data_IF_553448338115
#
_entry.id   IF_553448338115
#
_cell.length_a   1.000
_cell.length_b   1.000
_cell.length_c   1.000
_cell.angle_alpha   90.00
_cell.angle_beta   90.00
_cell.angle_gamma   90.00
#
_symmetry.space_group_name_H-M   'P 1'
#
loop_
_entity.id
_entity.type
_entity.pdbx_description
1 polymer ?
#
# COMPACT_ATOMS: atom_id res chain seq x y z
N UNK A 1 -9.18 13.69 -21.41
CA UNK A 1 -9.54 12.13 -21.40
C UNK A 1 -8.84 11.66 -20.26
N UNK A 2 -8.59 11.15 -18.96
CA UNK A 2 -7.80 10.74 -18.09
C UNK A 2 -7.18 9.36 -18.65
N UNK A 3 -6.07 9.49 -18.87
CA UNK A 3 -5.40 8.09 -19.21
C UNK A 3 -5.04 7.07 -18.66
N UNK A 4 -5.02 7.50 -17.51
CA UNK A 4 -4.90 6.27 -16.15
C UNK A 4 -5.52 5.20 -16.41
N UNK A 5 -7.29 5.50 -17.11
CA UNK A 5 -8.06 4.09 -16.92
C UNK A 5 -7.84 3.50 -18.42
N UNK A 6 -6.46 4.07 -18.92
CA UNK A 6 -6.27 2.70 -19.70
C UNK A 6 -4.89 2.16 -19.48
N UNK A 7 -4.69 1.99 -18.57
CA UNK A 7 -3.86 1.10 -18.02
C UNK A 7 -3.86 0.64 -16.51
N UNK A 8 -4.63 0.98 -15.91
CA UNK A 8 -5.30 0.24 -15.02
C UNK A 8 -6.73 -0.01 -14.50
N UNK A 9 -6.53 -1.06 -14.47
CA UNK A 9 -8.06 -2.14 -14.20
C UNK A 9 -9.11 -2.15 -13.18
N UNK A 10 -8.66 -1.83 -12.10
CA UNK A 10 -9.26 -1.94 -10.64
C UNK A 10 -7.98 -1.02 -9.88
N UNK A 11 -8.79 -0.29 -8.34
CA UNK A 11 -7.78 0.68 -7.81
C UNK A 11 -8.50 0.16 -6.23
N UNK A 12 -7.69 -0.07 -5.03
CA UNK A 12 -8.03 -0.40 -3.80
C UNK A 12 -7.28 0.66 -3.24
N UNK A 13 -7.74 1.32 -2.22
CA UNK A 13 -6.81 1.98 -1.38
C UNK A 13 -7.58 1.24 0.09
N UNK A 14 -6.12 0.89 0.74
CA UNK A 14 -6.44 -0.04 2.21
C UNK A 14 -5.90 1.58 3.26
N UNK A 15 -6.80 1.69 4.50
CA UNK A 15 -5.82 2.41 4.83
C UNK A 15 -6.98 2.51 6.14
N UNK A 16 -5.80 3.11 7.60
CA UNK A 16 -6.87 3.16 8.70
C UNK A 16 -6.62 4.82 9.23
N UNK A 17 -5.82 5.62 8.28
CA UNK A 17 -5.18 6.86 8.35
C UNK A 17 -6.98 7.81 8.64
N UNK A 18 -6.41 9.26 9.29
CA UNK A 18 -7.51 10.18 9.71
C UNK A 18 -7.17 10.87 8.31
N UNK A 19 -8.46 11.23 8.07
CA UNK A 19 -9.48 12.30 6.68
C UNK A 19 -8.12 12.86 5.99
N UNK A 20 -7.31 13.64 7.04
CA UNK A 20 -6.29 14.48 6.68
C UNK A 20 -4.62 13.87 6.77
N UNK A 21 -4.56 12.56 6.16
CA UNK A 21 -3.09 11.96 5.83
C UNK A 21 -2.67 12.58 4.49
N UNK A 22 -1.63 13.51 4.92
CA UNK A 22 -0.48 13.47 3.96
C UNK A 22 0.96 12.94 4.04
N UNK A 23 1.17 11.94 2.85
CA UNK A 23 2.26 11.41 3.11
C UNK A 23 3.61 12.17 3.01
N UNK A 24 4.64 11.64 3.73
CA UNK A 24 5.74 12.19 3.60
C UNK A 24 6.29 11.91 2.64
N UNK A 25 6.53 10.26 2.35
CA UNK A 25 7.32 9.55 1.37
C UNK A 25 6.11 8.84 0.04
N UNK A 26 6.33 8.83 -0.80
CA UNK A 26 5.59 7.59 -1.59
C UNK A 26 6.47 6.59 -1.60
N UNK A 27 5.95 5.15 -2.13
CA UNK A 27 7.04 3.72 -2.09
C UNK A 27 6.24 3.18 -3.18
N UNK A 28 6.54 2.31 -4.56
CA UNK A 28 6.61 1.89 -5.07
C UNK A 28 6.50 0.46 -5.53
N UNK A 29 6.25 -1.12 -5.33
CA UNK A 29 6.03 -2.04 -5.74
C UNK A 29 5.55 -2.75 -6.98
N UNK A 30 6.12 -2.96 -7.64
CA UNK A 30 5.26 -3.89 -9.37
C UNK A 30 5.52 -5.52 -8.69
N UNK A 31 4.67 -6.66 -8.36
CA UNK A 31 4.86 -7.55 -8.02
C UNK A 31 3.89 -8.30 -8.70
N UNK A 32 3.78 -9.83 -8.96
CA UNK A 32 2.99 -10.60 -8.83
C UNK A 32 2.01 -11.34 -7.53
N UNK A 33 1.71 -12.26 -7.93
CA UNK A 33 0.78 -13.05 -7.03
C UNK A 33 1.62 -13.90 -6.23
N UNK A 34 2.92 -14.37 -6.00
CA UNK A 34 4.20 -14.77 -5.50
C UNK A 34 4.15 -14.46 -5.02
N UNK A 35 4.41 -12.98 -4.56
CA UNK A 35 5.07 -12.17 -3.85
C UNK A 35 4.26 -11.11 -3.10
N UNK A 36 3.05 -11.17 -2.84
CA UNK A 36 2.20 -10.46 -2.05
C UNK A 36 2.64 -10.37 -0.41
N UNK A 37 2.94 -12.14 -0.18
CA UNK A 37 3.51 -12.16 1.12
C UNK A 37 4.89 -11.50 1.50
N UNK A 38 5.67 -11.74 0.37
CA UNK A 38 7.06 -10.66 0.77
C UNK A 38 7.14 -9.33 0.75
N UNK A 39 6.02 -9.01 -0.17
CA UNK A 39 5.57 -7.35 -0.20
C UNK A 39 5.18 -7.18 0.72
N UNK A 40 4.11 -7.58 1.75
CA UNK A 40 3.35 -7.28 3.02
C UNK A 40 4.81 -7.47 4.32
N UNK A 41 5.76 -8.48 3.68
CA UNK A 41 6.80 -8.63 5.20
C UNK A 41 7.26 -6.97 5.14
N UNK A 42 7.70 -6.86 4.04
CA UNK A 42 8.80 -5.46 3.19
C UNK A 42 8.10 -4.22 3.92
N UNK A 43 6.81 -3.59 3.87
CA UNK A 43 5.91 -3.06 4.24
C UNK A 43 5.83 -2.91 5.22
N UNK A 44 6.00 -3.96 6.67
CA UNK A 44 5.82 -4.55 7.52
C UNK A 44 6.97 -3.63 8.18
N UNK A 45 8.20 -4.01 7.69
CA UNK A 45 9.44 -3.87 8.32
C UNK A 45 10.05 -2.20 8.05
N UNK A 46 9.26 -1.48 6.53
CA UNK A 46 10.04 0.04 6.71
C UNK A 46 8.76 0.73 7.78
N UNK A 47 7.17 0.12 7.99
CA UNK A 47 6.87 0.90 9.13
C UNK A 47 7.11 0.99 10.21
N UNK A 48 7.27 -0.42 10.34
CA UNK A 48 8.09 -0.72 12.31
C UNK A 48 9.72 0.62 12.03
N UNK A 49 10.47 0.52 11.43
CA UNK A 49 11.67 0.92 11.48
C UNK A 49 11.23 2.66 11.00
N UNK A 50 10.62 3.46 10.62
CA UNK A 50 10.07 4.49 10.36
C UNK A 50 8.37 4.90 10.96
N UNK A 51 8.20 4.90 12.20
CA UNK A 51 7.30 4.55 12.74
C UNK A 51 6.42 6.36 12.81
N UNK A 52 7.38 7.67 12.45
CA UNK A 52 6.56 8.92 12.72
C UNK A 52 6.74 9.39 10.93
N UNK A 53 7.05 8.73 10.11
CA UNK A 53 6.49 8.83 8.86
C UNK A 53 5.47 8.62 8.18
N UNK A 54 4.54 9.24 7.79
CA UNK A 54 3.74 8.94 6.95
C UNK A 54 4.00 8.48 5.29
N UNK A 55 3.92 7.18 5.08
CA UNK A 55 4.05 6.51 3.77
C UNK A 55 2.73 6.03 3.02
N UNK A 56 2.74 6.62 1.81
CA UNK A 56 1.86 5.91 1.02
C UNK A 56 3.09 4.53 0.00
N UNK A 57 1.83 3.36 0.14
CA UNK A 57 2.49 2.11 -0.77
C UNK A 57 1.92 2.30 -1.91
N UNK A 58 2.25 1.71 -2.96
CA UNK A 58 1.37 1.84 -4.68
C UNK A 58 2.08 0.53 -4.93
N UNK A 59 0.93 -0.78 -4.76
CA UNK A 59 1.35 -2.04 -5.14
C UNK A 59 0.92 -1.91 -6.77
N UNK A 60 1.53 -2.08 -7.50
CA UNK A 60 1.30 -2.79 -8.89
C UNK A 60 1.31 -4.15 -9.38
N UNK A 61 -0.20 -4.68 -9.46
CA UNK A 61 -0.58 -6.30 -9.81
C UNK A 61 -1.68 -6.88 -10.43
N UNK A 62 -1.39 -7.89 -11.09
CA UNK A 62 -2.54 -8.82 -11.80
C UNK A 62 -3.25 -9.14 -10.97
N UNK A 63 -2.90 -9.61 -9.69
CA UNK A 63 -3.89 -10.40 -8.02
C UNK A 63 -3.79 -9.57 -7.15
N UNK A 64 -4.46 -9.54 -6.65
CA UNK A 64 -4.60 -8.80 -5.07
C UNK A 64 -5.58 -9.25 -4.40
N UNK A 65 -4.66 -9.86 -3.06
CA UNK A 65 -5.35 -10.37 -1.58
C UNK A 65 -5.44 -9.59 -0.25
N UNK A 66 -6.20 -9.10 -0.24
CA UNK A 66 -6.09 -7.94 1.65
C UNK A 66 -5.77 -9.16 2.39
N UNK A 67 -5.87 -10.33 2.44
CA UNK A 67 -5.13 -11.31 3.78
C UNK A 67 -4.07 -10.43 4.12
N UNK A 68 -3.59 -10.00 5.60
CA UNK A 68 -2.35 -9.81 6.41
C UNK A 68 -2.15 -8.33 5.70
N UNK A 69 -2.70 -7.64 4.93
CA UNK A 69 -2.11 -6.49 5.25
C UNK A 69 -3.27 -5.87 5.97
N UNK A 70 -4.15 -5.98 6.44
CA UNK A 70 -4.96 -5.74 7.40
C UNK A 70 -4.48 -5.50 8.96
N UNK A 71 -3.76 -6.44 9.54
CA UNK A 71 -2.26 -6.53 10.42
C UNK A 71 -1.57 -5.41 10.39
N UNK A 72 -1.32 -4.84 9.55
CA UNK A 72 -0.03 -3.67 9.28
C UNK A 72 -0.66 -2.31 9.45
N UNK A 73 -2.02 -2.60 8.86
CA UNK A 73 -2.85 -1.64 9.23
C UNK A 73 -3.62 -1.19 10.55
N UNK A 74 -3.95 -1.86 11.01
CA UNK A 74 -4.63 -1.90 12.86
C UNK A 74 -3.27 -1.60 13.51
N UNK A 75 -2.38 -1.95 13.42
CA UNK A 75 -0.81 -0.89 14.10
C UNK A 75 -0.12 0.35 13.46
N UNK A 76 -0.76 0.48 12.67
CA UNK A 76 0.37 1.92 12.19
C UNK A 76 -1.04 2.68 11.16
N UNK A 77 -1.34 3.87 11.60
CA UNK A 77 -2.46 4.59 11.22
C UNK A 77 -1.73 5.78 10.37
N UNK A 78 0.01 5.71 10.01
CA UNK A 78 1.15 6.39 9.37
C UNK A 78 1.16 5.72 7.91
N UNK A 79 0.11 4.76 7.59
CA UNK A 79 0.02 4.50 6.28
C UNK A 79 -0.98 3.94 5.07
N UNK A 80 -1.25 4.24 4.07
CA UNK A 80 -2.29 3.87 2.88
C UNK A 80 -1.34 2.95 2.23
N UNK A 81 -2.46 2.16 1.10
CA UNK A 81 -2.01 1.24 0.46
C UNK A 81 -2.90 1.40 -0.38
N UNK A 82 -1.96 1.69 -1.72
CA UNK A 82 -3.04 1.62 -2.99
C UNK A 82 -2.42 0.51 -3.63
N UNK A 83 -3.70 0.09 -4.34
CA UNK A 83 -3.57 -1.16 -5.14
C UNK A 83 -3.80 -1.00 -6.39
N UNK A 84 -3.20 -1.22 -7.35
CA UNK A 84 -3.18 -0.90 -9.08
C UNK A 84 -3.55 -2.31 -9.59
#
# INVERSE_FOLDING_TARGET
>A
MNKFNDFVSKTYTLSNAQDNFVPNINIAFAIDKNYLKPCGITLYSITKNNPDINIDFHIFTTFFDPKGYQDILEKNNNIRIHVY
#
